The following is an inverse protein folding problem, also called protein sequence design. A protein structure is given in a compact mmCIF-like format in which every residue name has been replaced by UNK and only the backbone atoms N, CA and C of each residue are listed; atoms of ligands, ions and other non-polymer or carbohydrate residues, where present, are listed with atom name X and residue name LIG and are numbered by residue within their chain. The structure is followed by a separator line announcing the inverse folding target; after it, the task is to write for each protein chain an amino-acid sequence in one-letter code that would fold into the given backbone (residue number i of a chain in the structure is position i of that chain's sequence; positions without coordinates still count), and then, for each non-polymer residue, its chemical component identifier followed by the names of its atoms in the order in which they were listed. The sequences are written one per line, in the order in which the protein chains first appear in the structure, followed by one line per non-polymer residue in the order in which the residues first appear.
data_IF_823917813451
#
_entry.id   IF_823917813451
#
_cell.length_a   1.000
_cell.length_b   1.000
_cell.length_c   1.000
_cell.angle_alpha   90.00
_cell.angle_beta   90.00
_cell.angle_gamma   90.00
#
_symmetry.space_group_name_H-M   'P 1'
#
loop_
_entity.id
_entity.type
_entity.pdbx_description
1 polymer ?
#
# COMPACT_ATOMS: atom_id res chain seq x y z
N UNK A 1 7.09 2.82 9.50
CA UNK A 1 7.61 2.26 8.30
C UNK A 1 8.83 3.27 8.14
N UNK A 2 8.50 4.65 7.67
CA UNK A 2 9.93 5.18 7.69
C UNK A 2 10.87 5.32 8.59
N UNK A 3 10.24 5.88 10.01
CA UNK A 3 10.21 6.24 11.21
C UNK A 3 11.68 4.81 11.64
N UNK A 4 10.64 3.66 11.78
CA UNK A 4 11.76 2.54 11.66
C UNK A 4 12.98 2.39 10.91
N UNK A 5 12.74 2.17 9.71
CA UNK A 5 13.74 2.29 8.75
C UNK A 5 15.02 3.76 8.80
N UNK A 6 14.51 4.90 9.35
CA UNK A 6 15.41 5.86 9.69
C UNK A 6 16.65 4.99 10.82
N UNK A 7 15.71 4.52 12.15
CA UNK A 7 15.91 3.79 12.94
C UNK A 7 17.29 3.07 12.48
N UNK A 8 16.77 2.24 11.75
CA UNK A 8 18.35 0.98 11.18
C UNK A 8 19.06 1.74 10.85
N UNK A 9 19.33 3.15 10.00
CA UNK A 9 20.28 3.62 9.55
C UNK A 9 21.70 3.84 11.15
N UNK A 10 22.23 3.00 11.08
CA UNK A 10 23.18 3.45 11.89
C UNK A 10 24.30 4.53 11.67
N UNK A 11 24.33 5.30 10.55
CA UNK A 11 25.38 5.96 10.08
C UNK A 11 24.03 7.23 10.05
N UNK A 12 22.72 7.60 10.24
CA UNK A 12 22.15 8.41 9.76
C UNK A 12 22.42 9.79 9.71
N UNK A 13 23.24 9.75 10.81
CA UNK A 13 24.26 11.18 11.42
C UNK A 13 25.31 11.69 10.49
N UNK A 14 25.77 10.76 9.57
CA UNK A 14 26.93 10.67 8.73
C UNK A 14 26.74 10.56 7.22
N UNK A 15 25.41 10.33 7.03
CA UNK A 15 24.82 10.07 5.89
C UNK A 15 25.46 11.06 4.75
N UNK A 16 25.96 11.00 2.90
CA UNK A 16 26.59 11.61 2.26
C UNK A 16 25.27 12.12 1.67
N UNK A 17 25.46 13.49 1.27
CA UNK A 17 23.99 14.18 1.09
C UNK A 17 23.67 13.67 -0.73
N UNK A 18 24.35 13.09 -1.20
CA UNK A 18 24.39 13.04 -3.03
C UNK A 18 25.27 11.54 -2.88
N UNK A 19 24.37 10.42 -3.61
CA UNK A 19 25.42 9.20 -4.33
C UNK A 19 24.02 9.14 -4.84
N UNK A 20 25.36 8.60 -6.22
CA UNK A 20 24.65 8.22 -7.62
C UNK A 20 24.23 6.12 -7.24
N UNK A 21 24.42 5.96 -6.55
CA UNK A 21 24.54 4.48 -6.45
C UNK A 21 23.01 4.66 -5.78
N UNK A 22 22.65 4.82 -4.55
CA UNK A 22 20.97 4.91 -3.72
C UNK A 22 20.03 5.68 -5.47
N UNK A 23 20.86 6.44 -5.94
CA UNK A 23 19.45 6.79 -6.88
C UNK A 23 19.65 6.21 -7.98
N UNK A 24 20.21 5.34 -8.55
CA UNK A 24 20.16 4.51 -9.74
C UNK A 24 19.76 3.37 -8.67
N UNK A 25 19.72 2.95 -7.83
CA UNK A 25 19.07 1.52 -6.93
C UNK A 25 17.54 1.71 -6.47
N UNK A 26 17.42 3.20 -6.37
CA UNK A 26 15.72 3.85 -6.06
C UNK A 26 15.23 2.92 -7.46
N UNK A 27 15.87 4.02 -8.51
CA UNK A 27 14.89 4.07 -9.80
C UNK A 27 15.08 2.62 -10.29
N UNK A 28 16.13 2.12 -10.51
CA UNK A 28 16.17 0.56 -10.72
C UNK A 28 14.93 -0.87 -10.30
N UNK A 29 14.79 -0.40 -8.66
CA UNK A 29 14.09 -0.99 -7.96
C UNK A 29 12.55 -0.73 -8.04
N UNK A 30 12.38 0.52 -7.92
CA UNK A 30 11.19 1.13 -8.29
C UNK A 30 10.32 0.64 -9.84
N UNK A 31 10.95 1.09 -10.80
CA UNK A 31 10.39 0.96 -12.27
C UNK A 31 10.46 -0.39 -12.86
N UNK A 32 11.48 -1.48 -11.86
CA UNK A 32 11.20 -2.90 -12.10
C UNK A 32 10.34 -3.55 -11.01
N UNK A 33 11.26 -3.90 -9.85
CA UNK A 33 10.23 -5.03 -8.57
C UNK A 33 8.97 -4.21 -8.06
N UNK A 34 9.13 -2.93 -7.95
CA UNK A 34 7.70 -2.50 -7.35
C UNK A 34 6.86 -1.86 -8.03
N UNK A 35 6.94 -1.66 -9.22
CA UNK A 35 5.95 -1.45 -10.63
C UNK A 35 5.17 -3.03 -10.62
N UNK A 36 6.05 -4.18 -11.02
CA UNK A 36 5.21 -5.40 -11.11
C UNK A 36 5.10 -5.87 -9.97
N UNK A 37 5.58 -5.60 -9.00
CA UNK A 37 4.62 -5.98 -7.33
C UNK A 37 3.03 -5.28 -8.00
N UNK A 38 3.15 -4.08 -7.59
CA UNK A 38 2.25 -3.39 -7.58
C UNK A 38 1.36 -4.05 -8.70
N UNK A 39 1.35 -3.63 -9.95
CA UNK A 39 0.39 -4.55 -10.86
C UNK A 39 -0.27 -6.21 -10.26
N UNK A 40 0.97 -6.95 -9.90
CA UNK A 40 0.46 -8.20 -9.76
C UNK A 40 -0.55 -7.94 -8.28
N UNK A 41 0.10 -7.37 -7.45
CA UNK A 41 -1.30 -7.23 -6.16
C UNK A 41 -2.22 -6.81 -6.45
N UNK A 42 -2.19 -5.54 -7.16
CA UNK A 42 -3.28 -5.03 -7.27
C UNK A 42 -4.19 -5.77 -9.08
N UNK A 43 -3.64 -6.95 -9.57
CA UNK A 43 -4.34 -8.05 -10.76
C UNK A 43 -5.42 -8.81 -9.50
N UNK A 44 -4.27 -9.62 -8.03
CA UNK A 44 -5.20 -10.51 -7.31
C UNK A 44 -6.29 -9.36 -6.64
N UNK A 45 -6.27 -8.99 -6.36
CA UNK A 45 -7.23 -8.08 -5.62
C UNK A 45 -8.77 -8.06 -6.21
N UNK A 46 -8.42 -7.94 -7.87
CA UNK A 46 -9.09 -7.87 -8.88
C UNK A 46 -9.78 -9.16 -9.44
N UNK A 47 -8.95 -10.39 -8.86
CA UNK A 47 -9.76 -11.70 -9.13
C UNK A 47 -11.32 -11.59 -8.89
N UNK A 48 -12.11 -12.70 -9.53
CA UNK A 48 -13.41 -12.46 -9.65
C UNK A 48 -13.94 -13.29 -7.88
N UNK A 49 -13.11 -14.00 -6.87
CA UNK A 49 -13.27 -14.37 -5.91
C UNK A 49 -13.04 -12.87 -4.73
N UNK A 50 -11.61 -12.35 -4.99
CA UNK A 50 -11.63 -11.23 -4.22
C UNK A 50 -12.73 -10.12 -4.32
N UNK A 51 -12.87 -9.60 -5.82
CA UNK A 51 -13.46 -8.70 -6.62
C UNK A 51 -15.23 -8.92 -6.23
N UNK A 52 -15.39 -9.88 -6.47
CA UNK A 52 -17.18 -10.20 -5.80
C UNK A 52 -17.47 -9.83 -4.56
N UNK A 53 -17.02 -10.02 -3.79
CA UNK A 53 -16.90 -10.40 -2.37
C UNK A 53 -16.73 -9.11 -1.60
N UNK A 54 -16.04 -8.71 -1.91
CA UNK A 54 -14.57 -7.55 -1.04
C UNK A 54 -14.63 -5.93 -1.56
N UNK A 55 -14.05 -6.31 -2.83
CA UNK A 55 -13.48 -4.97 -3.66
C UNK A 55 -14.61 -4.07 -4.41
N UNK A 56 -15.90 -5.11 -4.84
CA UNK A 56 -16.93 -4.40 -5.22
C UNK A 56 -17.72 -3.74 -4.25
N UNK A 57 -18.00 -3.94 -2.95
CA UNK A 57 -18.39 -3.34 -1.88
C UNK A 57 -17.23 -1.81 -1.56
N UNK A 58 -16.16 -1.83 -1.88
CA UNK A 58 -15.30 -0.49 -1.97
C UNK A 58 -15.77 0.28 -3.20
N UNK A 59 -16.15 -0.25 -3.95
CA UNK A 59 -16.50 1.00 -5.14
C UNK A 59 -18.54 0.78 -5.14
N UNK A 60 -19.07 0.74 -4.66
CA UNK A 60 -20.69 0.53 -4.34
C UNK A 60 -20.28 1.88 -3.34
N UNK A 61 -20.28 2.70 -2.93
CA UNK A 61 -20.07 3.66 -1.36
C UNK A 61 -20.35 5.06 -1.76
N UNK A 62 -21.05 5.22 -2.79
CA UNK A 62 -21.48 6.87 -3.52
C UNK A 62 -22.63 6.91 -3.66
N UNK A 63 -23.69 5.98 -2.74
CA UNK A 63 -25.06 6.07 -2.81
C UNK A 63 -25.53 5.66 -1.45
N UNK A 64 -25.86 6.30 -0.28
CA UNK A 64 -26.64 5.68 0.94
C UNK A 64 -28.10 5.41 0.55
N UNK A 65 -28.16 4.15 -0.31
CA UNK A 65 -29.71 3.05 -0.06
C UNK A 65 -30.48 3.56 1.21
N UNK A 66 -31.48 4.38 0.69
CA UNK A 66 -32.63 4.40 2.30
C UNK A 66 -33.10 2.95 2.46
N UNK A 67 -33.01 3.16 3.78
CA UNK A 67 -33.69 2.03 4.88
C UNK A 67 -34.86 1.61 5.12
N UNK A 68 -35.50 1.23 3.57
CA UNK A 68 -37.02 0.53 4.09
C UNK A 68 -36.85 -0.91 4.11
N UNK A 69 -37.27 -1.57 5.13
CA UNK A 69 -37.20 -2.58 5.97
C UNK A 69 -37.37 -3.55 4.83
N UNK A 70 -36.75 -4.80 4.51
CA UNK A 70 -36.60 -5.83 4.44
C UNK A 70 -37.65 -6.47 5.28
N UNK A 71 -38.74 -7.74 4.95
CA UNK A 71 -39.47 -8.81 5.62
C UNK A 71 -38.88 -9.41 6.42
N UNK A 72 -37.46 -9.90 6.00
CA UNK A 72 -36.69 -11.05 6.86
C UNK A 72 -35.33 -10.60 7.76
N UNK A 73 -35.59 -10.22 8.83
CA UNK A 73 -34.30 -10.09 9.54
C UNK A 73 -33.06 -10.85 9.90
N UNK A 74 -33.31 -12.03 9.85
CA UNK A 74 -32.78 -13.24 10.38
C UNK A 74 -31.93 -13.61 9.48
N UNK A 75 -31.82 -13.83 8.55
CA UNK A 75 -30.61 -13.86 7.56
C UNK A 75 -30.07 -12.74 6.87
N UNK A 76 -30.34 -11.34 6.76
CA UNK A 76 -29.46 -9.97 6.70
C UNK A 76 -28.72 -9.85 7.57
N UNK A 77 -29.21 -10.01 9.33
CA UNK A 77 -27.90 -9.95 10.14
C UNK A 77 -26.80 -10.60 10.35
N UNK A 78 -26.61 -11.49 9.71
CA UNK A 78 -25.22 -12.37 9.22
C UNK A 78 -24.71 -12.03 8.27
N UNK A 79 -25.59 -11.80 7.26
CA UNK A 79 -24.44 -11.25 6.16
C UNK A 79 -23.56 -9.99 6.47
N UNK A 80 -24.56 -8.91 6.72
CA UNK A 80 -24.40 -7.86 7.25
C UNK A 80 -23.11 -7.62 7.76
N UNK A 81 -23.04 -8.65 9.21
CA UNK A 81 -21.86 -8.55 9.95
C UNK A 81 -20.51 -8.57 9.50
N UNK A 82 -20.86 -9.94 8.56
CA UNK A 82 -19.89 -10.88 7.57
C UNK A 82 -19.17 -9.68 6.29
N UNK A 83 -20.21 -8.88 5.97
CA UNK A 83 -19.76 -7.83 4.76
C UNK A 83 -19.06 -6.46 5.62
N UNK A 84 -19.52 -6.16 6.68
CA UNK A 84 -19.04 -4.80 7.21
C UNK A 84 -18.03 -4.54 7.84
N UNK A 85 -17.41 -6.13 8.22
CA UNK A 85 -15.67 -6.86 8.70
C UNK A 85 -15.40 -6.82 7.48
N UNK A 86 -15.49 -7.35 6.26
CA UNK A 86 -14.58 -7.65 5.09
C UNK A 86 -14.53 -6.10 4.25
N UNK A 87 -15.48 -5.42 4.28
CA UNK A 87 -15.57 -3.64 3.67
C UNK A 87 -14.22 -3.27 3.99
N UNK A 88 -14.40 -3.13 5.42
CA UNK A 88 -13.15 -2.51 5.96
C UNK A 88 -11.95 -2.98 5.89
N UNK A 89 -11.88 -4.42 6.35
CA UNK A 89 -10.52 -5.24 6.41
C UNK A 89 -10.01 -4.49 4.64
N UNK A 90 -10.74 -5.32 3.83
CA UNK A 90 -10.16 -5.24 2.51
C UNK A 90 -9.42 -3.44 1.94
N UNK A 91 -9.98 -2.68 1.64
CA UNK A 91 -9.23 -1.55 1.57
C UNK A 91 -8.25 -1.31 2.63
N UNK A 92 -8.18 -1.50 3.69
CA UNK A 92 -7.47 -0.98 4.86
C UNK A 92 -6.12 -1.91 4.33
N UNK A 93 -6.51 -3.48 3.96
CA UNK A 93 -5.26 -4.53 3.34
C UNK A 93 -4.49 -4.00 2.41
N UNK A 94 -5.53 -3.55 1.50
CA UNK A 94 -4.77 -2.37 0.08
C UNK A 94 -3.98 -1.73 0.24
N UNK A 95 -4.36 -1.06 1.03
CA UNK A 95 -3.55 0.47 1.40
C UNK A 95 -2.00 0.04 2.46
N UNK A 96 -2.20 -1.27 3.39
CA UNK A 96 -0.89 -1.37 3.79
C UNK A 96 -0.02 -2.08 2.47
N UNK A 97 -0.84 -2.62 1.67
CA UNK A 97 -0.32 -3.69 0.73
C UNK A 97 0.94 -2.67 -0.19
N UNK A 98 -0.27 -1.44 -0.79
CA UNK A 98 0.53 -0.37 -1.53
C UNK A 98 1.96 0.34 -0.44
N UNK A 99 1.43 0.59 0.51
CA UNK A 99 2.48 1.83 1.59
C UNK A 99 3.43 0.24 1.64
N UNK A 100 3.62 -0.63 1.73
CA UNK A 100 4.66 -1.84 1.63
C UNK A 100 5.43 -2.19 0.93
N UNK A 101 4.67 -2.01 -0.60
CA UNK A 101 5.43 -2.69 -1.93
C UNK A 101 6.10 -0.99 -2.33
N UNK A 102 5.55 0.02 -1.77
CA UNK A 102 6.36 1.37 -2.15
C UNK A 102 7.86 2.07 -1.44
N UNK A 103 7.23 0.97 -0.28
CA UNK A 103 8.46 1.63 0.87
C UNK A 103 9.93 0.85 0.50
N UNK A 104 9.49 -0.84 -0.30
CA UNK A 104 10.59 -1.50 -1.02
C UNK A 104 11.88 -1.03 -1.68
N UNK A 105 11.92 0.59 -2.33
CA UNK A 105 13.26 1.54 -1.96
C UNK A 105 14.18 1.40 -1.47
N UNK A 106 13.78 2.20 -0.36
CA UNK A 106 14.51 2.76 0.88
C UNK A 106 15.20 1.89 1.87
N UNK A 107 14.67 0.84 2.14
CA UNK A 107 15.41 -0.15 3.32
C UNK A 107 16.35 -0.94 1.80
N UNK A 108 16.05 -1.28 0.96
CA UNK A 108 17.07 -1.35 0.02
C UNK A 108 18.41 -0.88 -0.43
N UNK A 109 18.10 0.55 -0.19
CA UNK A 109 19.36 1.20 0.05
C UNK A 109 20.22 1.29 1.50
N UNK A 110 19.69 0.49 1.96
CA UNK A 110 20.08 1.12 3.37
C UNK A 110 20.87 -0.34 3.68
N UNK A 111 20.07 -1.31 3.25
CA UNK A 111 20.66 -3.02 3.28
C UNK A 111 21.85 -3.30 2.37
N UNK A 112 21.71 -2.23 1.67
CA UNK A 112 23.34 -2.07 0.54
C UNK A 112 24.07 -1.25 1.20
N UNK A 113 24.46 -0.73 2.05
CA UNK A 113 24.88 0.91 2.58
C UNK A 113 25.24 1.77 1.82
N UNK A 114 24.46 1.88 0.80
CA UNK A 114 24.57 2.80 -0.54
C UNK A 114 23.85 4.20 0.20
N UNK A 115 23.06 4.37 1.21
CA UNK A 115 21.86 4.98 2.00
C UNK A 115 22.92 6.51 1.35
N UNK A 116 21.62 7.55 0.78
CA UNK A 116 21.93 9.05 0.59
C UNK A 116 20.65 9.87 1.11
N UNK A 117 21.17 11.23 1.87
CA UNK A 117 19.75 12.17 1.90
C UNK A 117 18.95 12.11 0.71
N UNK A 118 19.67 12.59 -0.20
CA UNK A 118 18.66 12.56 -1.31
C UNK A 118 17.74 10.85 -1.75
N UNK A 119 18.28 9.92 -1.53
CA UNK A 119 17.50 8.57 -1.90
C UNK A 119 16.40 8.43 -0.57
N UNK A 120 16.79 9.25 0.70
CA UNK A 120 15.63 8.94 1.83
C UNK A 120 14.56 10.05 1.29
N UNK A 121 15.04 11.23 0.85
CA UNK A 121 13.49 11.87 0.71
C UNK A 121 13.15 11.09 -0.40
N UNK A 122 13.82 10.49 -1.98
CA UNK A 122 13.05 9.94 -2.90
C UNK A 122 12.19 8.81 -2.82
N UNK A 123 12.52 7.99 -1.32
CA UNK A 123 11.74 7.12 -0.85
C UNK A 123 10.53 6.88 -0.17
N UNK A 124 10.80 8.43 0.46
CA UNK A 124 9.65 9.29 0.55
C UNK A 124 8.71 10.05 -0.31
N UNK A 125 8.97 10.86 -0.93
CA UNK A 125 8.72 11.36 -2.07
C UNK A 125 7.36 10.12 -3.02
N UNK A 126 8.24 9.30 -3.23
CA UNK A 126 7.60 7.55 -3.02
C UNK A 126 5.93 7.00 -2.75
N UNK A 127 6.49 7.41 -1.57
CA UNK A 127 5.39 7.10 -0.38
C UNK A 127 4.49 7.95 -0.41
N UNK A 128 4.34 9.07 -0.67
CA UNK A 128 3.51 10.57 -1.00
C UNK A 128 2.47 10.63 -2.27
N UNK A 129 3.57 10.01 -3.24
CA UNK A 129 2.81 10.28 -4.96
C UNK A 129 1.63 9.28 -4.78
N UNK A 130 1.42 8.27 -4.68
CA UNK A 130 0.59 7.40 -5.32
C UNK A 130 -0.95 6.94 -4.53
N UNK A 131 -1.12 8.31 -3.26
CA UNK A 131 -2.20 8.72 -2.72
C UNK A 131 -3.19 8.75 -3.44
N UNK A 132 -3.71 8.58 -4.79
CA UNK A 132 -4.53 9.87 -6.13
C UNK A 132 -5.53 8.27 -6.30
N UNK A 133 -6.11 7.63 -6.05
CA UNK A 133 -7.06 6.92 -6.17
C UNK A 133 -7.76 6.58 -4.83
#
# INVERSE_FOLDING_TARGET
MFYIVVLTIREANSLPFWRIDSVIQTVLIHVGPVVFLYYWFHRELHQHYLYSRYHSHHHSSIVPEPITRPRNFRKQKRSKISQSVYAVCLPFAEHIGYFTIFAVPLPTTVLNTTASIVSVLMGFMNNMGHRNF
#
